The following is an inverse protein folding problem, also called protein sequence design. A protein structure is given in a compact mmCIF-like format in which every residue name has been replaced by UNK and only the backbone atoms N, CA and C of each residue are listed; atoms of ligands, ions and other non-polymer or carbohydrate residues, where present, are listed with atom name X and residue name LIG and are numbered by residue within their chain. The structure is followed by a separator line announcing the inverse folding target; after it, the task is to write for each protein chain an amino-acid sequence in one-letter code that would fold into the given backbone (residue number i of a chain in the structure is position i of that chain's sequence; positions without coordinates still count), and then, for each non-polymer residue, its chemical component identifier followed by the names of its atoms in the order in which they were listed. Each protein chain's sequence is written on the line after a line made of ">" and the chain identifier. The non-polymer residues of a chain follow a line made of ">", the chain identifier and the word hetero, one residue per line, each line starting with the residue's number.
data_IF_210617213779
#
_entry.id   IF_210617213779
#
_cell.length_a   1.000
_cell.length_b   1.000
_cell.length_c   1.000
_cell.angle_alpha   90.00
_cell.angle_beta   90.00
_cell.angle_gamma   90.00
#
_symmetry.space_group_name_H-M   'P 1'
#
loop_
_entity.id
_entity.type
_entity.pdbx_description
1 polymer ?
#
# COMPACT_ATOMS: atom_id res chain seq x y z
N UNK A 1 -40.92 -25.79 -63.09
CA UNK A 1 -40.50 -23.91 -63.23
C UNK A 1 -40.05 -23.83 -61.42
N UNK A 2 -38.10 -24.08 -61.39
CA UNK A 2 -37.55 -23.46 -60.53
C UNK A 2 -37.09 -21.84 -60.30
N UNK A 3 -37.93 -21.39 -59.19
CA UNK A 3 -37.68 -19.95 -58.95
C UNK A 3 -36.40 -19.58 -58.07
N UNK A 4 -36.02 -18.90 -58.78
CA UNK A 4 -34.35 -18.46 -58.46
C UNK A 4 -34.78 -17.24 -57.31
N UNK A 5 -34.64 -17.40 -55.90
CA UNK A 5 -34.37 -16.64 -54.92
C UNK A 5 -32.80 -16.66 -55.08
N UNK A 6 -32.68 -15.65 -55.61
CA UNK A 6 -31.02 -15.14 -55.24
C UNK A 6 -30.65 -13.58 -55.49
N UNK A 7 -31.99 -12.92 -54.55
CA UNK A 7 -32.04 -11.43 -54.78
C UNK A 7 -31.89 -10.61 -54.00
N UNK A 8 -32.35 -11.29 -52.35
CA UNK A 8 -33.23 -10.71 -51.40
C UNK A 8 -32.01 -10.87 -50.25
N UNK A 9 -31.04 -11.43 -50.29
CA UNK A 9 -30.20 -11.47 -48.96
C UNK A 9 -29.60 -10.12 -48.68
N UNK A 10 -29.42 -8.89 -49.77
CA UNK A 10 -28.86 -7.76 -49.98
C UNK A 10 -29.07 -6.43 -48.69
N UNK A 11 -30.82 -6.32 -48.80
CA UNK A 11 -31.66 -5.39 -48.11
C UNK A 11 -31.73 -5.36 -46.65
N UNK A 12 -31.53 -6.35 -46.53
CA UNK A 12 -32.02 -6.93 -44.87
C UNK A 12 -30.30 -6.74 -44.13
N UNK A 13 -29.34 -6.90 -44.75
CA UNK A 13 -28.32 -7.08 -44.36
C UNK A 13 -27.60 -5.57 -43.71
N UNK A 14 -27.63 -4.45 -44.56
CA UNK A 14 -27.98 -2.90 -44.17
C UNK A 14 -28.89 -2.78 -42.53
N UNK A 15 -29.68 -3.10 -42.62
CA UNK A 15 -30.66 -2.68 -41.67
C UNK A 15 -30.11 -3.44 -40.43
N UNK A 16 -29.58 -4.30 -40.34
CA UNK A 16 -28.57 -5.61 -39.26
C UNK A 16 -27.72 -4.48 -38.31
N UNK A 17 -26.84 -4.41 -39.42
CA UNK A 17 -25.52 -3.54 -39.48
C UNK A 17 -26.12 -2.18 -38.87
N UNK A 18 -27.00 -1.14 -39.27
CA UNK A 18 -27.13 -0.05 -38.74
C UNK A 18 -27.80 -0.21 -37.06
N UNK A 19 -28.54 -1.59 -36.65
CA UNK A 19 -28.79 -1.35 -35.11
C UNK A 19 -27.71 -2.45 -34.50
N UNK A 20 -26.82 -2.99 -35.52
CA UNK A 20 -25.76 -3.23 -34.50
C UNK A 20 -24.82 -2.06 -34.15
N UNK A 21 -24.57 -1.15 -35.12
CA UNK A 21 -23.91 0.12 -34.88
C UNK A 21 -24.63 1.18 -33.77
N UNK A 22 -25.79 1.19 -33.72
CA UNK A 22 -26.40 1.84 -32.68
C UNK A 22 -26.42 1.36 -31.50
N UNK A 23 -26.83 -0.08 -31.18
CA UNK A 23 -26.55 -0.71 -30.06
C UNK A 23 -25.60 -0.60 -29.17
N UNK A 24 -24.07 -0.63 -29.98
CA UNK A 24 -22.85 -0.59 -29.47
C UNK A 24 -22.48 0.50 -29.42
N UNK A 25 -22.92 1.93 -30.03
CA UNK A 25 -22.81 3.30 -28.98
C UNK A 25 -23.58 3.44 -28.16
N UNK A 26 -24.90 3.20 -28.16
CA UNK A 26 -25.54 3.02 -26.69
C UNK A 26 -25.26 2.33 -25.78
N UNK A 27 -24.43 1.44 -25.80
CA UNK A 27 -23.96 0.29 -24.93
C UNK A 27 -22.51 0.94 -24.24
N UNK A 28 -21.88 1.59 -24.94
CA UNK A 28 -20.53 2.41 -25.26
C UNK A 28 -20.98 3.58 -24.38
N UNK A 29 -21.89 3.95 -23.99
CA UNK A 29 -22.18 5.82 -24.03
C UNK A 29 -22.48 5.32 -22.56
N UNK A 30 -23.46 3.81 -22.29
CA UNK A 30 -23.73 3.12 -20.84
C UNK A 30 -22.68 3.15 -19.91
N UNK A 31 -21.49 2.46 -20.90
CA UNK A 31 -20.20 1.73 -20.30
C UNK A 31 -19.86 3.54 -20.04
N UNK A 32 -19.47 4.22 -20.57
CA UNK A 32 -18.81 5.60 -20.15
C UNK A 32 -19.72 6.57 -19.11
N UNK A 33 -20.83 6.13 -19.08
CA UNK A 33 -21.32 7.18 -17.69
C UNK A 33 -21.00 6.31 -16.62
N UNK A 34 -21.16 4.83 -16.63
CA UNK A 34 -20.96 3.77 -15.56
C UNK A 34 -19.63 3.93 -14.97
N UNK A 35 -18.57 4.07 -15.71
CA UNK A 35 -17.81 3.75 -15.63
C UNK A 35 -16.44 4.75 -15.28
N UNK A 36 -17.01 6.09 -15.92
CA UNK A 36 -15.82 7.12 -15.65
C UNK A 36 -16.14 7.99 -14.58
N UNK A 37 -17.29 7.63 -13.61
CA UNK A 37 -17.58 8.11 -12.18
C UNK A 37 -16.94 7.39 -11.22
N UNK A 38 -16.92 5.98 -11.47
CA UNK A 38 -16.35 5.00 -10.24
C UNK A 38 -15.24 4.63 -10.78
N UNK A 39 -14.31 5.48 -11.10
CA UNK A 39 -12.86 4.78 -11.26
C UNK A 39 -12.19 4.11 -10.20
N UNK A 40 -12.36 4.15 -9.15
CA UNK A 40 -11.72 3.49 -7.64
C UNK A 40 -12.65 3.02 -7.33
N UNK A 41 -13.51 2.30 -7.57
CA UNK A 41 -14.48 1.05 -7.08
C UNK A 41 -13.79 -0.03 -8.05
N UNK A 42 -13.72 0.64 -9.38
CA UNK A 42 -13.40 -0.53 -11.04
C UNK A 42 -12.23 -0.98 -10.71
N UNK A 43 -11.29 0.06 -10.32
CA UNK A 43 -10.04 -0.30 -10.05
C UNK A 43 -9.27 -1.23 -9.21
N UNK A 44 -10.30 -0.89 -7.73
CA UNK A 44 -10.29 -1.64 -6.78
C UNK A 44 -10.70 -3.02 -7.28
N UNK A 45 -11.72 -3.27 -7.76
CA UNK A 45 -12.03 -4.53 -7.97
C UNK A 45 -11.12 -5.22 -8.97
N UNK A 46 -10.30 -4.43 -9.78
CA UNK A 46 -9.67 -4.97 -10.58
C UNK A 46 -8.69 -5.52 -10.36
N UNK A 47 -7.87 -4.89 -9.16
CA UNK A 47 -6.51 -5.16 -8.35
C UNK A 47 -6.64 -5.97 -7.27
N UNK A 48 -7.99 -6.50 -7.12
CA UNK A 48 -8.16 -7.58 -6.13
C UNK A 48 -8.55 -8.77 -6.94
N UNK A 49 -9.23 -8.89 -7.96
CA UNK A 49 -9.06 -9.90 -9.12
C UNK A 49 -7.80 -10.05 -9.69
N UNK A 50 -7.16 -9.60 -9.62
CA UNK A 50 -5.83 -9.62 -10.40
C UNK A 50 -4.74 -10.33 -9.13
N UNK A 51 -4.81 -9.93 -7.61
CA UNK A 51 -4.32 -10.70 -7.17
C UNK A 51 -4.61 -12.16 -6.57
N UNK A 52 -6.30 -12.44 -6.29
CA UNK A 52 -6.81 -13.61 -6.80
C UNK A 52 -6.00 -14.32 -7.81
N UNK A 53 -6.35 -14.04 -9.17
CA UNK A 53 -5.91 -14.51 -10.18
C UNK A 53 -4.54 -14.91 -10.21
N UNK A 54 -3.58 -13.93 -9.46
CA UNK A 54 -1.89 -13.82 -9.17
C UNK A 54 -2.09 -15.60 -8.16
N UNK A 55 -2.84 -15.47 -7.10
CA UNK A 55 -2.53 -16.49 -6.43
C UNK A 55 -2.82 -17.77 -6.55
N UNK A 56 -3.89 -17.81 -7.61
CA UNK A 56 -4.68 -19.43 -7.91
C UNK A 56 -3.77 -19.58 -9.08
N UNK A 57 -2.70 -18.62 -9.96
CA UNK A 57 -2.20 -19.18 -10.48
C UNK A 57 -0.92 -19.72 -10.81
N UNK A 58 -0.55 -19.67 -9.49
CA UNK A 58 0.93 -20.42 -8.54
C UNK A 58 2.10 -19.69 -9.52
N UNK A 59 1.58 -18.76 -9.96
CA UNK A 59 2.48 -17.29 -10.57
C UNK A 59 2.73 -17.76 -12.17
N UNK A 60 1.85 -18.68 -12.43
CA UNK A 60 2.03 -19.12 -14.17
C UNK A 60 1.90 -17.78 -14.69
N UNK A 61 1.21 -17.02 -14.82
CA UNK A 61 1.51 -15.91 -15.71
C UNK A 61 2.59 -14.94 -15.66
N UNK A 62 3.24 -14.97 -14.38
CA UNK A 62 4.67 -13.91 -14.62
C UNK A 62 5.36 -14.94 -15.56
N UNK A 63 5.55 -16.36 -15.63
CA UNK A 63 6.32 -17.00 -16.11
C UNK A 63 6.57 -16.45 -17.81
N UNK A 64 5.05 -15.87 -17.97
CA UNK A 64 4.90 -15.77 -19.04
C UNK A 64 4.89 -14.24 -19.77
N UNK A 65 6.07 -13.37 -18.88
CA UNK A 65 5.90 -12.05 -18.85
C UNK A 65 4.85 -11.12 -19.24
N UNK A 66 3.60 -11.82 -18.22
CA UNK A 66 2.67 -11.08 -18.18
C UNK A 66 2.66 -10.52 -16.59
N UNK A 67 2.30 -9.05 -16.43
CA UNK A 67 2.13 -8.35 -15.23
C UNK A 67 0.97 -9.03 -14.43
N UNK A 68 0.94 -10.26 -13.43
CA UNK A 68 0.37 -10.68 -12.79
C UNK A 68 -1.16 -9.77 -12.23
N UNK A 69 -0.21 -8.57 -11.73
CA UNK A 69 -1.06 -7.91 -10.75
C UNK A 69 -0.97 -6.38 -11.42
N UNK A 70 -2.73 -5.77 -11.26
CA UNK A 70 -2.74 -4.76 -12.08
C UNK A 70 -3.25 -3.75 -10.80
N UNK A 71 -2.65 -3.79 -10.25
CA UNK A 71 -2.43 -2.51 -9.04
C UNK A 71 -1.82 -1.54 -8.88
N UNK A 72 -2.70 -0.50 -8.57
CA UNK A 72 -1.95 0.89 -9.05
C UNK A 72 -2.02 1.62 -7.80
N UNK A 73 -1.15 3.05 -7.14
CA UNK A 73 -1.38 3.65 -5.86
C UNK A 73 -2.40 4.65 -6.33
N UNK A 74 -3.09 4.75 -5.22
CA UNK A 74 -3.79 5.62 -5.64
C UNK A 74 -4.38 6.92 -4.82
N UNK A 75 -4.16 8.04 -5.23
CA UNK A 75 -4.18 9.47 -4.81
C UNK A 75 -5.37 9.69 -4.33
N UNK A 76 -5.41 10.60 -2.76
CA UNK A 76 -6.46 10.01 -2.29
C UNK A 76 -6.19 11.62 -1.15
N UNK A 77 -7.26 13.08 -1.55
CA UNK A 77 -7.23 14.09 -0.73
C UNK A 77 -7.93 13.59 0.70
N UNK A 78 -8.12 14.00 1.94
CA UNK A 78 -9.04 14.10 2.49
C UNK A 78 -9.08 15.37 3.39
N UNK A 79 -10.28 15.73 2.60
CA UNK A 79 -10.86 17.50 3.19
C UNK A 79 -11.88 17.27 4.42
N UNK A 80 -11.49 16.45 5.42
CA UNK A 80 -12.11 16.49 6.65
C UNK A 80 -11.52 17.10 7.53
N UNK A 81 -12.03 17.98 8.28
CA UNK A 81 -11.43 18.97 9.20
C UNK A 81 -11.82 18.20 10.70
N UNK A 82 -12.97 17.48 10.54
CA UNK A 82 -13.95 17.08 12.14
C UNK A 82 -13.07 15.60 12.24
N UNK A 83 -12.01 15.13 13.48
CA UNK A 83 -11.30 14.01 13.88
C UNK A 83 -11.59 13.10 13.68
N UNK A 84 -13.34 12.67 14.01
CA UNK A 84 -13.62 11.28 13.75
C UNK A 84 -13.82 11.10 12.09
N UNK A 85 -14.53 12.24 11.15
CA UNK A 85 -14.19 11.40 9.69
C UNK A 85 -12.90 11.59 9.13
N UNK A 86 -12.02 12.53 10.13
CA UNK A 86 -10.67 12.47 9.16
C UNK A 86 -10.25 11.15 9.38
N UNK A 87 -10.27 10.48 10.85
CA UNK A 87 -9.78 9.33 11.04
C UNK A 87 -10.97 8.00 10.74
N UNK A 88 -11.75 8.07 10.22
CA UNK A 88 -12.76 7.31 9.45
C UNK A 88 -12.15 7.10 8.47
N UNK A 89 -11.47 8.32 7.45
CA UNK A 89 -11.20 8.48 6.10
C UNK A 89 -9.89 7.50 5.39
N UNK A 90 -9.20 7.83 7.19
CA UNK A 90 -7.62 7.03 6.89
C UNK A 90 -8.02 5.63 7.34
N UNK A 91 -8.89 5.11 8.37
CA UNK A 91 -8.89 3.60 8.31
C UNK A 91 -10.05 3.11 7.15
N UNK A 92 -10.91 3.67 6.21
CA UNK A 92 -11.44 3.08 5.74
C UNK A 92 -10.61 2.85 3.95
N UNK A 93 -9.73 3.47 4.05
CA UNK A 93 -8.14 3.66 3.32
C UNK A 93 -7.16 2.38 3.56
N UNK A 94 -7.28 2.31 4.96
CA UNK A 94 -6.70 0.87 5.45
C UNK A 94 -7.35 -0.25 5.18
N UNK A 95 -8.60 -0.25 5.24
CA UNK A 95 -9.45 -1.44 5.12
C UNK A 95 -9.59 -2.21 3.21
N UNK A 96 -9.45 -0.63 2.60
CA UNK A 96 -9.77 -1.08 1.48
C UNK A 96 -8.43 -1.70 0.77
N UNK A 97 -7.43 -1.05 1.00
CA UNK A 97 -6.06 -1.76 0.86
C UNK A 97 -5.83 -3.15 1.13
N UNK A 98 -6.12 -3.53 2.52
CA UNK A 98 -6.45 -4.94 3.02
C UNK A 98 -7.26 -5.79 2.06
N UNK A 99 -8.22 -5.01 1.98
CA UNK A 99 -9.16 -6.34 1.04
C UNK A 99 -8.46 -6.17 -0.27
N UNK A 100 -8.28 -5.29 -0.65
CA UNK A 100 -7.72 -5.54 -2.28
C UNK A 100 -6.74 -6.30 -2.17
N UNK A 101 -5.92 -6.80 -1.36
CA UNK A 101 -4.74 -8.02 -0.70
C UNK A 101 -5.17 -9.02 -0.39
N UNK A 102 -6.31 -9.07 -0.13
CA UNK A 102 -7.19 -10.76 0.33
C UNK A 102 -7.05 -10.75 1.85
N UNK A 103 -7.04 -9.60 2.45
CA UNK A 103 -7.43 -9.91 3.83
C UNK A 103 -5.94 -10.66 3.91
N UNK A 104 -4.76 -10.87 3.80
CA UNK A 104 -3.41 -11.96 4.15
C UNK A 104 -4.16 -13.01 3.91
N UNK A 105 -5.33 -13.60 3.33
CA UNK A 105 -5.12 -15.17 2.91
C UNK A 105 -4.91 -15.33 2.09
N UNK A 106 -4.33 -14.91 0.49
CA UNK A 106 -3.95 -14.36 -0.76
C UNK A 106 -2.34 -14.42 -0.43
N UNK A 107 -2.14 -15.26 -1.00
CA UNK A 107 -0.43 -15.41 -1.23
C UNK A 107 -0.07 -15.68 -2.59
N UNK A 108 -0.11 -14.26 -3.34
CA UNK A 108 -0.03 -13.99 -4.81
C UNK A 108 1.02 -14.78 -5.78
N UNK A 109 2.07 -14.72 -5.00
CA UNK A 109 2.78 -15.30 -5.57
C UNK A 109 3.19 -16.85 -5.44
N UNK A 110 2.44 -17.60 -4.72
CA UNK A 110 2.23 -19.02 -4.04
C UNK A 110 3.57 -19.35 -4.10
N UNK A 111 3.74 -20.67 -3.71
CA UNK A 111 5.63 -21.52 -3.11
C UNK A 111 6.38 -21.01 -4.08
N UNK A 112 6.41 -20.18 -5.20
CA UNK A 112 7.09 -20.05 -6.13
C UNK A 112 8.69 -19.56 -5.61
N UNK A 113 9.90 -20.24 -5.28
CA UNK A 113 10.76 -20.19 -4.74
C UNK A 113 12.06 -19.27 -5.53
N UNK A 114 11.39 -18.36 -6.12
CA UNK A 114 12.55 -17.67 -7.32
C UNK A 114 12.25 -16.58 -8.05
N UNK A 115 11.24 -15.47 -7.54
CA UNK A 115 11.73 -14.10 -8.35
C UNK A 115 10.64 -12.73 -7.23
N UNK A 116 10.36 -13.14 -5.69
CA UNK A 116 10.80 -11.94 -5.25
C UNK A 116 11.50 -11.40 -4.21
N UNK A 117 12.68 -11.87 -4.38
CA UNK A 117 13.94 -11.53 -3.37
C UNK A 117 13.84 -10.23 -2.62
N UNK A 118 13.29 -9.43 -3.17
CA UNK A 118 13.37 -7.77 -2.66
C UNK A 118 11.69 -7.23 -2.49
N UNK A 119 11.84 -7.04 -0.92
CA UNK A 119 11.10 -6.12 0.12
C UNK A 119 9.35 -5.90 -0.16
N UNK A 120 8.58 -6.44 0.03
CA UNK A 120 7.66 -6.67 0.07
C UNK A 120 6.93 -5.70 0.60
N UNK A 121 6.54 -4.47 -0.03
CA UNK A 121 5.30 -3.91 -0.02
C UNK A 121 4.82 -2.92 -1.10
N UNK A 122 3.39 -2.87 -0.86
CA UNK A 122 2.76 -2.31 -1.84
C UNK A 122 2.03 -0.96 -1.38
N UNK A 123 2.43 0.45 -1.88
CA UNK A 123 1.16 1.42 -1.72
C UNK A 123 0.19 1.28 -2.41
N UNK A 124 -0.69 1.18 -1.93
CA UNK A 124 -2.39 1.03 -1.56
C UNK A 124 -2.78 2.95 -1.86
N UNK A 125 -2.36 3.36 -1.29
CA UNK A 125 -3.16 5.08 -1.33
C UNK A 125 -1.87 5.81 -0.89
N UNK A 126 -2.28 6.89 -1.99
CA UNK A 126 -1.07 8.37 -1.10
C UNK A 126 -2.00 9.34 -0.73
N UNK A 127 -2.44 9.10 0.93
CA UNK A 127 -3.19 10.38 1.04
C UNK A 127 -2.88 11.48 1.45
N UNK A 128 -3.18 12.68 0.87
CA UNK A 128 -3.17 14.39 1.15
C UNK A 128 -3.89 14.40 2.19
N UNK A 129 -3.41 14.86 3.29
CA UNK A 129 -3.95 15.57 4.78
C UNK A 129 -4.17 17.64 3.89
N UNK A 130 -5.26 18.16 5.07
CA UNK A 130 -5.33 19.19 4.47
C UNK A 130 -4.98 20.31 5.47
N UNK A 131 -5.03 21.50 5.22
CA UNK A 131 -3.84 22.21 5.82
C UNK A 131 -4.73 22.36 7.14
N UNK A 132 -5.74 22.15 7.40
CA UNK A 132 -6.27 22.27 8.89
C UNK A 132 -6.29 20.92 9.40
N UNK A 133 -5.76 19.95 9.63
CA UNK A 133 -5.40 19.17 10.58
C UNK A 133 -5.91 18.71 11.90
N UNK A 134 -6.94 17.55 12.39
CA UNK A 134 -6.94 17.95 14.08
C UNK A 134 -5.67 17.09 14.42
N UNK A 135 -5.69 17.71 16.12
CA UNK A 135 -4.58 17.08 16.44
C UNK A 135 -4.35 15.46 16.94
N UNK A 136 -4.27 14.40 16.09
CA UNK A 136 -4.43 13.24 16.10
C UNK A 136 -2.91 12.38 16.92
N UNK A 137 -3.01 12.54 18.14
CA UNK A 137 -2.05 11.12 18.42
C UNK A 137 -2.37 9.73 18.38
N UNK A 138 -1.02 9.30 18.22
CA UNK A 138 -0.87 7.55 17.88
C UNK A 138 -2.08 6.97 19.02
N UNK A 139 -2.02 7.26 20.47
CA UNK A 139 -2.85 6.56 21.31
C UNK A 139 -4.04 6.49 20.62
N UNK A 140 -4.60 8.47 20.39
CA UNK A 140 -6.03 8.42 19.99
C UNK A 140 -6.49 8.01 18.31
N UNK A 141 -5.46 7.70 17.73
CA UNK A 141 -6.03 6.73 16.76
C UNK A 141 -5.87 5.17 16.72
N UNK A 142 -5.06 4.96 17.81
CA UNK A 142 -5.47 3.63 17.82
C UNK A 142 -6.73 2.89 18.48
N UNK A 143 -6.71 3.64 19.52
CA UNK A 143 -8.22 3.62 20.22
C UNK A 143 -9.21 3.64 19.49
N UNK A 144 -9.61 4.95 18.32
CA UNK A 144 -9.82 4.61 17.15
C UNK A 144 -10.33 3.42 16.66
N UNK A 145 -9.27 2.53 15.87
CA UNK A 145 -9.29 1.98 15.18
C UNK A 145 -9.78 0.39 15.99
N UNK A 146 -9.59 0.56 17.33
CA UNK A 146 -9.82 -0.71 18.22
C UNK A 146 -11.61 -0.35 18.91
N UNK A 147 -11.69 0.61 18.70
CA UNK A 147 -12.97 0.85 19.22
C UNK A 147 -14.24 0.17 18.16
N UNK A 148 -15.04 -0.71 18.48
CA UNK A 148 -15.81 -1.62 17.74
C UNK A 148 -16.98 -0.62 16.79
N UNK A 149 -17.66 0.20 18.13
CA UNK A 149 -18.99 1.44 17.00
C UNK A 149 -18.20 2.10 16.22
N UNK A 150 -17.14 2.08 15.29
CA UNK A 150 -16.25 3.14 14.45
C UNK A 150 -16.59 2.11 13.06
N UNK A 151 -17.15 0.87 13.13
CA UNK A 151 -17.27 0.43 11.76
C UNK A 151 -18.68 -0.01 12.20
N UNK A 152 -19.73 -0.17 10.73
CA UNK A 152 -20.85 -0.77 10.61
C UNK A 152 -21.03 -1.83 10.47
N UNK A 153 -20.04 -3.39 10.85
CA UNK A 153 -20.12 -4.53 11.25
C UNK A 153 -19.90 -5.00 12.84
N UNK A 154 -19.71 -3.91 13.69
CA UNK A 154 -19.63 -4.01 15.03
C UNK A 154 -18.41 -4.89 15.15
N UNK A 155 -17.17 -5.06 14.24
CA UNK A 155 -15.93 -5.78 14.66
C UNK A 155 -15.16 -4.42 14.42
N UNK A 156 -14.27 -4.27 15.22
CA UNK A 156 -13.06 -2.93 14.87
C UNK A 156 -12.58 -3.33 14.34
N UNK A 157 -11.89 -1.79 13.06
CA UNK A 157 -10.66 -1.75 12.14
C UNK A 157 -10.04 -2.36 12.54
N UNK A 158 -8.57 -2.73 13.63
CA UNK A 158 -7.65 -3.33 14.44
C UNK A 158 -8.20 -4.81 14.83
N UNK A 159 -9.14 -5.48 14.67
CA UNK A 159 -9.81 -6.96 14.93
C UNK A 159 -9.93 -7.36 13.29
N UNK A 160 -10.14 -6.51 12.52
CA UNK A 160 -10.50 -6.49 10.77
C UNK A 160 -9.14 -6.85 10.36
N UNK A 161 -8.37 -6.35 11.13
CA UNK A 161 -6.65 -6.27 10.30
C UNK A 161 -5.97 -7.17 11.02
N UNK A 162 -5.50 -7.37 12.10
CA UNK A 162 -4.88 -8.34 12.89
C UNK A 162 -5.68 -9.71 12.32
N UNK A 163 -7.01 -10.02 12.83
CA UNK A 163 -7.03 -11.20 12.67
C UNK A 163 -6.63 -12.15 13.81
N UNK A 164 -5.52 -13.82 13.69
CA UNK A 164 -5.33 -14.09 14.09
C UNK A 164 -3.48 -14.37 14.02
N UNK A 165 -3.01 -13.75 12.89
CA UNK A 165 -1.51 -13.32 12.22
C UNK A 165 -0.98 -12.17 11.87
N UNK A 166 -2.19 -11.45 11.75
CA UNK A 166 -1.64 -10.00 10.63
C UNK A 166 -1.49 -9.05 12.00
N UNK A 167 -1.00 -8.03 11.40
CA UNK A 167 -0.35 -6.46 12.08
C UNK A 167 -0.76 -5.10 11.46
N UNK A 168 -1.04 -5.01 12.44
CA UNK A 168 -0.81 -2.84 12.06
C UNK A 168 0.11 -2.46 12.57
N UNK A 169 0.93 -1.69 11.38
CA UNK A 169 1.99 -0.96 11.79
C UNK A 169 1.84 0.76 11.42
N UNK A 170 2.40 1.18 12.45
CA UNK A 170 2.47 2.72 12.36
C UNK A 170 3.93 2.77 12.25
N UNK A 171 4.72 3.41 11.24
CA UNK A 171 5.73 4.15 10.62
C UNK A 171 5.92 5.87 10.66
N UNK A 172 5.80 5.95 12.20
CA UNK A 172 6.35 7.92 12.00
C UNK A 172 7.38 8.10 12.48
N UNK A 173 7.98 9.37 12.64
CA UNK A 173 9.16 9.54 12.57
C UNK A 173 9.57 9.75 14.18
N UNK A 174 8.27 10.04 14.89
CA UNK A 174 7.87 10.67 16.66
C UNK A 174 7.00 10.04 17.16
N UNK A 175 7.44 8.48 16.76
CA UNK A 175 6.63 7.37 17.99
C UNK A 175 7.23 7.19 19.13
N UNK A 176 8.29 7.71 19.46
CA UNK A 176 8.33 8.22 21.11
C UNK A 176 7.63 8.98 21.92
N UNK A 177 7.39 9.77 21.32
CA UNK A 177 6.02 10.49 22.16
C UNK A 177 4.46 10.13 21.63
N UNK A 178 3.73 9.48 22.26
CA UNK A 178 2.72 9.18 21.99
C UNK A 178 1.38 10.34 22.10
N UNK A 179 1.89 11.58 22.92
CA UNK A 179 1.27 13.14 22.89
C UNK A 179 1.43 13.64 21.52
N UNK A 180 2.32 13.84 20.98
CA UNK A 180 2.89 14.33 19.50
C UNK A 180 1.32 14.08 18.21
N UNK A 181 0.76 14.99 17.61
CA UNK A 181 0.27 14.94 16.93
C UNK A 181 0.92 14.04 16.02
N UNK A 182 0.19 12.82 15.22
CA UNK A 182 0.85 11.80 13.72
C UNK A 182 0.79 12.39 12.48
N UNK A 183 -0.73 13.52 12.45
CA UNK A 183 -0.54 14.33 11.14
C UNK A 183 0.09 15.28 11.10
N UNK A 184 0.67 16.19 9.87
CA UNK A 184 0.91 17.46 9.80
C UNK A 184 0.11 17.69 8.69
N UNK A 185 -0.20 18.97 8.36
CA UNK A 185 -0.90 19.49 7.36
C UNK A 185 0.36 19.55 6.18
N UNK A 186 -0.53 19.89 5.03
CA UNK A 186 -0.46 19.21 3.37
C UNK A 186 1.05 18.45 3.24
N UNK A 187 0.95 17.69 4.18
CA UNK A 187 1.68 16.22 3.70
C UNK A 187 1.42 14.80 3.46
N UNK A 188 1.98 13.76 3.17
CA UNK A 188 1.57 12.85 2.29
C UNK A 188 1.94 11.78 3.25
N UNK A 189 0.58 10.96 3.25
CA UNK A 189 0.86 8.88 3.83
C UNK A 189 0.62 8.25 2.61
N UNK A 190 1.25 7.58 3.23
CA UNK A 190 1.31 5.99 2.44
C UNK A 190 0.53 5.44 3.48
N UNK A 191 -0.76 4.25 2.71
CA UNK A 191 -1.18 3.12 3.20
C UNK A 191 -0.69 2.24 2.50
N UNK A 192 0.07 1.01 2.99
CA UNK A 192 0.77 0.07 2.17
C UNK A 192 0.80 -1.18 2.97
N UNK A 193 0.30 -2.46 1.56
CA UNK A 193 -0.02 -3.75 2.29
C UNK A 193 1.37 -4.12 2.34
N UNK A 194 1.86 -4.89 3.25
CA UNK A 194 3.29 -5.34 3.81
C UNK A 194 3.06 -7.00 3.62
N UNK A 195 3.69 -7.59 3.29
CA UNK A 195 3.60 -8.80 3.25
C UNK A 195 5.26 -9.22 3.51
N UNK A 196 5.05 -10.29 4.56
CA UNK A 196 6.19 -10.74 5.50
C UNK A 196 6.94 -9.40 6.48
N UNK A 197 6.30 -8.92 7.53
CA UNK A 197 6.59 -7.95 8.16
C UNK A 197 8.03 -7.68 8.14
N UNK A 198 8.93 -9.14 8.57
CA UNK A 198 9.70 -9.31 9.25
C UNK A 198 11.07 -8.71 8.34
N UNK A 199 10.94 -9.03 7.04
CA UNK A 199 11.93 -9.21 5.88
C UNK A 199 11.89 -7.97 5.76
N UNK A 200 10.97 -7.20 5.24
CA UNK A 200 10.65 -5.54 5.22
C UNK A 200 11.27 -4.72 6.34
N UNK A 201 11.15 -4.88 7.64
CA UNK A 201 11.16 -4.19 8.98
C UNK A 201 12.60 -4.19 9.21
N UNK A 202 13.22 -5.34 8.79
CA UNK A 202 14.57 -5.60 9.18
C UNK A 202 15.61 -4.70 7.90
N UNK A 203 15.35 -5.17 6.85
CA UNK A 203 15.78 -3.83 5.33
C UNK A 203 15.59 -2.83 5.51
N UNK A 204 14.54 -1.93 6.20
CA UNK A 204 14.27 -1.03 5.93
C UNK A 204 15.03 -0.38 7.29
N UNK A 205 14.77 -0.70 9.05
CA UNK A 205 15.80 -0.47 9.74
C UNK A 205 17.46 -0.62 9.54
N UNK A 206 18.02 -1.53 8.59
CA UNK A 206 19.12 -1.48 7.89
C UNK A 206 19.79 -0.41 7.00
N UNK A 207 18.55 -0.39 6.11
CA UNK A 207 18.77 1.02 5.04
C UNK A 207 18.23 2.26 5.41
N UNK A 208 18.10 2.40 6.30
CA UNK A 208 17.43 3.68 7.01
C UNK A 208 18.54 4.19 8.16
N UNK A 209 18.98 3.24 9.06
CA UNK A 209 20.34 3.70 9.65
C UNK A 209 21.52 3.72 8.70
N UNK A 210 22.02 3.12 7.71
CA UNK A 210 22.72 3.32 6.92
C UNK A 210 22.71 4.67 5.81
N UNK A 211 21.45 5.36 5.61
CA UNK A 211 21.58 6.31 5.26
C UNK A 211 21.48 7.51 6.59
N UNK A 212 20.91 7.31 7.55
CA UNK A 212 21.25 8.47 8.45
C UNK A 212 22.49 8.54 8.99
N UNK A 213 23.53 7.73 9.18
CA UNK A 213 25.36 7.58 8.91
C UNK A 213 25.88 7.58 8.03
N UNK A 214 25.43 7.52 6.81
CA UNK A 214 26.51 7.73 5.62
C UNK A 214 26.36 9.46 5.45
N UNK A 215 25.45 10.22 5.63
CA UNK A 215 25.35 11.55 5.83
C UNK A 215 26.23 11.89 6.88
N UNK A 216 26.27 11.49 7.99
CA UNK A 216 27.70 11.65 9.50
C UNK A 216 28.30 11.37 9.29
N UNK A 217 29.26 10.29 8.20
CA UNK A 217 30.41 9.83 8.59
C UNK A 217 30.94 10.57 6.99
N UNK A 218 30.65 10.96 6.34
CA UNK A 218 30.98 11.89 5.51
C UNK A 218 31.95 13.15 5.93
N UNK A 219 31.88 13.21 7.51
CA UNK A 219 32.65 14.63 7.91
C UNK A 219 33.88 13.72 8.89
N UNK A 220 33.97 12.76 9.01
CA UNK A 220 35.55 12.64 9.61
C UNK A 220 36.30 11.47 8.87
N UNK A 221 36.60 11.70 7.33
CA UNK A 221 37.14 11.26 6.26
C UNK A 221 37.69 11.73 5.26
N UNK A 222 39.11 12.03 5.42
CA UNK A 222 39.90 12.97 4.61
C UNK A 222 40.54 14.24 5.31
N UNK A 223 41.01 14.36 6.06
CA UNK A 223 42.59 15.47 5.82
C UNK A 223 43.46 14.61 6.18
N UNK A 224 44.41 13.57 5.44
CA UNK A 224 44.97 12.95 5.49
C UNK A 224 46.51 13.84 5.90
N UNK A 225 47.14 14.14 7.43
CA UNK A 225 48.25 13.53 7.25
C UNK A 225 48.57 13.34 8.49
N UNK A 226 48.86 11.93 8.73
CA UNK A 226 48.19 11.09 10.06
C UNK A 226 49.01 11.21 11.44
N UNK A 227 48.06 11.13 12.30
CA UNK A 227 47.93 10.81 13.84
C UNK A 227 46.96 9.29 13.81
N UNK A 228 47.83 8.86 14.90
CA UNK A 228 47.42 7.65 15.96
C UNK A 228 46.10 7.90 16.27
N UNK A 229 45.24 6.40 16.36
CA UNK A 229 44.16 5.93 16.92
C UNK A 229 43.47 6.49 18.50
N UNK A 230 42.91 7.58 18.30
CA UNK A 230 42.21 7.96 19.64
C UNK A 230 40.84 7.34 20.02
N UNK A 231 40.14 7.12 21.06
CA UNK A 231 38.70 6.24 20.71
C UNK A 231 37.69 7.41 20.78
N UNK A 232 38.27 8.93 20.71
CA UNK A 232 37.46 9.97 21.19
C UNK A 232 36.72 10.34 19.82
N UNK A 233 36.70 9.49 18.81
CA UNK A 233 35.80 9.60 17.47
C UNK A 233 34.83 8.59 17.64
N UNK A 234 34.73 7.69 18.33
CA UNK A 234 33.04 7.46 18.97
C UNK A 234 32.41 7.87 19.32
N UNK A 235 32.43 8.60 20.57
CA UNK A 235 31.78 9.36 21.03
C UNK A 235 31.26 10.86 20.91
N UNK A 236 31.46 11.60 19.87
CA UNK A 236 30.49 12.27 18.68
C UNK A 236 30.29 12.78 17.71
N UNK A 237 29.69 11.37 17.53
CA UNK A 237 28.74 11.13 16.63
C UNK A 237 27.21 10.30 17.17
N UNK A 238 26.93 10.58 18.42
CA UNK A 238 26.00 9.55 19.16
C UNK A 238 25.52 10.84 19.93
N UNK A 239 24.96 12.00 19.22
CA UNK A 239 24.06 12.87 19.68
C UNK A 239 23.27 13.64 18.05
N UNK A 240 22.26 12.96 17.42
CA UNK A 240 20.62 13.06 17.48
C UNK A 240 20.14 12.09 17.00
N UNK A 241 19.15 11.14 17.38
CA UNK A 241 18.27 10.09 16.98
C UNK A 241 18.98 9.19 17.63
N UNK A 242 18.29 8.59 19.06
CA UNK A 242 18.01 7.52 19.66
C UNK A 242 16.86 6.99 18.84
N UNK A 243 17.34 6.21 17.73
CA UNK A 243 16.03 5.17 17.05
C UNK A 243 16.33 4.22 18.28
N UNK A 244 15.25 3.61 18.76
CA UNK A 244 14.86 2.29 19.37
C UNK A 244 16.07 1.58 18.96
N UNK A 245 16.78 1.10 19.30
CA UNK A 245 17.63 -0.16 18.50
C UNK A 245 16.58 -1.06 18.87
N UNK A 246 15.91 -1.35 18.11
CA UNK A 246 15.25 -2.86 18.04
C UNK A 246 16.09 -3.71 17.62
N UNK A 247 16.90 -4.51 18.67
CA UNK A 247 17.85 -5.77 18.17
C UNK A 247 17.06 -6.64 17.04
N UNK A 248 17.83 -7.21 16.52
CA UNK A 248 17.40 -8.41 15.87
C UNK A 248 16.85 -9.49 16.15
N UNK A 249 17.06 -9.77 17.62
CA UNK A 249 16.77 -10.77 18.50
C UNK A 249 15.15 -10.48 18.77
N UNK A 250 14.94 -9.00 19.06
CA UNK A 250 13.57 -9.04 19.17
C UNK A 250 12.94 -8.33 18.61
N UNK A 251 12.86 -8.60 17.48
CA UNK A 251 11.92 -8.59 16.29
C UNK A 251 11.73 -10.17 16.06
N UNK A 252 13.32 -10.94 16.26
CA UNK A 252 12.73 -12.45 15.89
C UNK A 252 11.61 -13.17 17.35
N UNK A 253 11.60 -12.92 18.30
CA UNK A 253 11.16 -13.20 19.41
C UNK A 253 9.23 -12.99 19.31
N UNK A 254 9.59 -11.76 18.58
CA UNK A 254 7.95 -10.81 18.30
C UNK A 254 7.06 -11.06 17.47
N UNK A 255 8.05 -11.52 16.26
CA UNK A 255 7.47 -11.34 14.67
C UNK A 255 7.77 -12.66 14.21
N UNK A 256 7.86 -13.85 15.38
CA UNK A 256 7.50 -15.51 14.88
C UNK A 256 5.88 -15.82 15.23
N UNK A 257 5.07 -16.31 14.11
CA UNK A 257 5.33 -16.51 12.66
C UNK A 257 5.31 -15.56 11.66
N UNK A 258 5.39 -15.86 10.55
CA UNK A 258 5.20 -15.22 9.31
C UNK A 258 4.05 -14.19 9.38
N UNK A 259 3.90 -13.05 9.07
CA UNK A 259 2.73 -12.48 9.65
C UNK A 259 2.84 -10.98 8.15
N UNK A 260 1.52 -11.12 7.36
CA UNK A 260 1.58 -9.96 6.77
C UNK A 260 0.55 -9.23 7.42
N UNK A 261 0.75 -7.27 6.78
CA UNK A 261 0.24 -6.74 7.79
C UNK A 261 -0.21 -5.14 6.79
N UNK A 262 -0.92 -4.35 7.44
CA UNK A 262 -1.01 -2.79 6.74
C UNK A 262 -0.75 -1.86 7.46
N UNK A 263 0.49 -0.92 6.73
CA UNK A 263 0.90 0.27 7.82
C UNK A 263 0.60 0.90 6.65
N UNK A 264 0.41 1.95 8.03
CA UNK A 264 0.53 3.50 7.51
C UNK A 264 1.89 4.49 7.92
N UNK A 265 2.04 5.48 7.26
CA UNK A 265 3.58 5.81 7.32
C UNK A 265 3.79 7.56 6.78
N UNK A 266 4.61 8.24 7.24
CA UNK A 266 4.95 9.79 6.07
C UNK A 266 5.27 8.65 4.59
N UNK A 267 4.44 9.61 3.65
CA UNK A 267 5.00 9.06 2.44
C UNK A 267 6.90 8.84 1.75
N UNK A 268 7.04 9.79 2.04
CA UNK A 268 8.73 10.29 2.17
C UNK A 268 9.67 9.23 2.39
N UNK A 269 9.24 8.23 3.72
CA UNK A 269 9.51 7.27 4.35
C UNK A 269 9.15 5.47 4.13
N UNK A 270 8.77 5.88 2.74
CA UNK A 270 7.95 4.24 2.22
C UNK A 270 8.51 4.43 0.53
N UNK A 271 8.85 5.42 0.20
CA UNK A 271 9.58 5.54 -1.45
C UNK A 271 10.08 4.45 -1.79
N UNK A 272 11.09 4.45 -0.60
CA UNK A 272 12.40 3.60 -0.86
C UNK A 272 12.65 2.72 -0.79
N UNK A 273 10.93 1.87 0.18
CA UNK A 273 11.25 0.69 1.13
C UNK A 273 9.81 0.12 0.21
N UNK A 274 8.74 0.31 -0.38
CA UNK A 274 7.96 -0.06 -1.25
C UNK A 274 7.68 0.67 -2.51
N UNK A 275 7.71 -0.24 -3.40
CA UNK A 275 7.55 0.13 -4.75
C UNK A 275 6.24 0.67 -4.96
N UNK A 276 5.87 1.24 -5.83
CA UNK A 276 4.54 2.32 -5.77
C UNK A 276 4.68 1.85 -7.35
N UNK A 277 5.38 0.82 -8.13
CA UNK A 277 4.99 0.10 -9.47
C UNK A 277 5.43 -1.02 -9.18
N UNK A 278 4.76 -2.17 -9.15
CA UNK A 278 4.88 -4.02 -9.29
C UNK A 278 5.41 -3.79 -11.03
N UNK A 279 6.62 -3.72 -10.89
CA UNK A 279 7.58 -3.92 -12.25
C UNK A 279 7.42 -4.84 -12.53
#
# INVERSE_FOLDING_TARGET
>A
MPFNKKGDLGENSVAYLIIGVATLVVLGSILYVVFVEREDVFTTNICRMSVYLSDQSLGIFSKLGFKSILCKTYHKEIDENEEEKFLKKIAESMEMCWWMWGEGNNDPNGENLLKWRENKCFVCYKLETPAEVPEITLKGFKDYLENPDNREEKISYWNYFVGDKNKVIFNFPNLKDQNNPLFKKNEFYAVAYVNDVRENFIANIVKGAAFGTTLGAGACVLTGVGIVLSPLCVAAGAVVGTGVMITKDTIESHFYPKSDGIMIAEFGAVENVCSSELK
#
